data_IF_879277628779
#
_entry.id   IF_879277628779
#
_cell.length_a   1.000
_cell.length_b   1.000
_cell.length_c   1.000
_cell.angle_alpha   90.00
_cell.angle_beta   90.00
_cell.angle_gamma   90.00
#
_symmetry.space_group_name_H-M   'P 1'
#
loop_
_entity.id
_entity.type
_entity.pdbx_description
1 polymer ?
#
# COMPACT_ATOMS: atom_id res chain seq x y z
N UNK A 1 -4.58 -20.10 2.32
CA UNK A 1 -3.55 -18.72 2.10
C UNK A 1 -3.03 -18.81 1.35
N UNK A 2 -2.30 -18.13 0.28
CA UNK A 2 -0.97 -17.99 -0.66
C UNK A 2 -0.31 -16.99 0.03
N UNK A 3 1.12 -17.21 -0.46
CA UNK A 3 1.66 -16.02 -1.25
C UNK A 3 1.73 -15.59 -2.12
N UNK A 4 1.22 -14.18 -2.34
CA UNK A 4 1.07 -13.68 -3.51
C UNK A 4 2.26 -13.13 -4.39
N UNK A 5 2.16 -13.29 -5.48
CA UNK A 5 2.91 -12.24 -6.44
C UNK A 5 3.17 -10.95 -6.86
N UNK A 6 3.79 -9.87 -6.35
CA UNK A 6 3.78 -8.76 -5.98
C UNK A 6 4.89 -8.18 -7.20
N UNK A 7 3.97 -7.33 -7.87
CA UNK A 7 4.12 -6.51 -9.43
C UNK A 7 5.06 -5.74 -9.23
N UNK A 8 5.81 -4.91 -10.23
CA UNK A 8 6.78 -4.49 -10.11
C UNK A 8 6.96 -3.15 -10.66
N UNK A 9 7.31 -1.94 -10.86
CA UNK A 9 6.87 -0.69 -11.89
C UNK A 9 7.96 -1.60 -12.74
N UNK A 10 8.24 -1.36 -13.94
CA UNK A 10 6.78 0.18 -14.62
C UNK A 10 5.79 -1.10 -15.26
N UNK A 11 5.22 -2.19 -14.25
CA UNK A 11 4.36 -3.19 -15.15
C UNK A 11 3.27 -2.64 -15.28
N UNK A 12 2.08 -2.39 -16.16
CA UNK A 12 0.95 -1.31 -16.24
C UNK A 12 -0.41 -1.80 -15.32
N UNK A 13 -0.31 -2.83 -14.81
CA UNK A 13 -1.25 -3.25 -13.83
C UNK A 13 -1.00 -2.39 -12.34
N UNK A 14 -0.13 -1.60 -12.20
CA UNK A 14 0.30 -0.47 -11.10
C UNK A 14 -0.34 0.63 -11.49
N UNK A 15 -1.12 1.11 -12.52
CA UNK A 15 -1.38 2.28 -12.90
C UNK A 15 -2.68 1.90 -13.48
N UNK A 16 -3.26 1.19 -12.81
CA UNK A 16 -4.89 0.60 -13.20
C UNK A 16 -5.78 1.21 -12.11
N UNK A 17 -6.93 1.84 -11.97
CA UNK A 17 -8.20 2.25 -11.01
C UNK A 17 -8.39 0.72 -10.22
N UNK A 18 -8.87 0.74 -9.19
CA UNK A 18 -9.51 -0.51 -8.47
C UNK A 18 -11.07 0.09 -8.28
N UNK A 19 -11.40 -1.20 -8.03
CA UNK A 19 -13.05 -0.88 -7.63
C UNK A 19 -13.42 -1.28 -6.42
N UNK A 20 -14.29 -0.68 -5.96
CA UNK A 20 -15.14 -1.09 -4.92
C UNK A 20 -15.43 -2.30 -3.89
N UNK A 21 -15.15 -2.58 -2.88
CA UNK A 21 -15.76 -4.10 -2.36
C UNK A 21 -17.18 -4.28 -2.34
N UNK A 22 -17.95 -4.75 -2.87
CA UNK A 22 -19.29 -4.94 -2.58
C UNK A 22 -19.56 -6.41 -2.26
N UNK A 23 -18.80 -7.18 -2.22
CA UNK A 23 -19.29 -8.85 -1.47
C UNK A 23 -17.98 -8.77 -0.14
N UNK A 24 -18.71 -9.22 0.88
CA UNK A 24 -18.30 -9.13 1.79
C UNK A 24 -17.90 -11.13 2.37
N UNK A 25 -17.64 -11.95 2.08
CA UNK A 25 -17.66 -13.29 2.22
C UNK A 25 -16.26 -13.75 2.49
N UNK A 26 -16.75 -15.37 2.02
CA UNK A 26 -15.23 -15.87 2.88
C UNK A 26 -13.78 -16.03 1.63
N UNK A 27 -14.59 -15.32 0.65
CA UNK A 27 -13.11 -15.36 -0.33
C UNK A 27 -12.57 -13.66 0.19
N UNK A 28 -13.16 -13.12 0.38
CA UNK A 28 -12.68 -11.63 0.74
C UNK A 28 -11.76 -12.24 1.48
N UNK A 29 -12.24 -12.98 2.77
CA UNK A 29 -11.22 -12.85 3.92
C UNK A 29 -10.28 -13.68 3.49
N UNK A 30 -10.26 -14.42 2.64
CA UNK A 30 -8.59 -15.50 2.15
C UNK A 30 -7.89 -14.72 1.72
N UNK A 31 -8.05 -14.03 0.80
CA UNK A 31 -7.91 -12.61 -0.13
C UNK A 31 -6.70 -11.45 1.29
N UNK A 32 -7.42 -11.51 2.22
CA UNK A 32 -6.44 -10.28 3.19
C UNK A 32 -5.55 -11.16 3.65
N UNK A 33 -6.32 -12.69 4.64
CA UNK A 33 -5.28 -13.28 5.03
C UNK A 33 -3.72 -13.27 3.90
N UNK A 34 -3.98 -13.93 2.70
CA UNK A 34 -2.92 -14.00 2.08
C UNK A 34 -2.24 -12.97 1.70
N UNK A 35 -2.68 -11.62 1.81
CA UNK A 35 -2.16 -10.42 1.78
C UNK A 35 -1.15 -10.15 2.76
N UNK A 36 -2.27 -10.23 3.87
CA UNK A 36 -0.96 -10.34 4.91
C UNK A 36 -0.14 -10.72 5.00
N UNK A 37 0.22 -11.82 4.94
CA UNK A 37 0.91 -13.04 4.77
C UNK A 37 2.22 -12.86 3.42
N UNK A 38 1.66 -12.63 2.52
CA UNK A 38 2.47 -11.89 1.35
C UNK A 38 3.24 -11.10 2.11
N UNK A 39 2.77 -9.48 2.91
CA UNK A 39 3.59 -8.96 3.19
C UNK A 39 4.30 -9.02 4.19
N UNK A 40 4.31 -10.00 5.17
CA UNK A 40 5.15 -10.58 6.06
C UNK A 40 6.42 -11.30 5.40
N UNK A 41 5.95 -11.85 4.70
CA UNK A 41 6.99 -12.69 4.31
C UNK A 41 8.11 -11.76 3.00
N UNK A 42 7.73 -10.40 2.51
CA UNK A 42 8.09 -9.41 1.90
C UNK A 42 9.02 -9.04 3.13
N UNK A 43 8.54 -8.40 3.98
CA UNK A 43 9.19 -7.62 5.09
C UNK A 43 8.58 -6.43 5.07
N UNK A 44 7.51 -6.48 4.56
CA UNK A 44 6.69 -4.77 3.99
C UNK A 44 5.68 -4.42 5.51
N UNK A 45 5.31 -3.24 5.80
CA UNK A 45 4.73 -2.47 6.47
C UNK A 45 2.94 -2.70 5.80
N UNK A 46 2.92 -2.60 4.66
CA UNK A 46 2.02 -2.11 4.17
C UNK A 46 1.77 -2.69 2.75
N UNK A 47 0.62 -3.14 2.29
CA UNK A 47 0.69 -3.64 0.82
C UNK A 47 -1.00 -3.21 0.75
N UNK A 48 -1.22 -2.67 -0.71
CA UNK A 48 -2.28 -2.53 -1.42
C UNK A 48 -2.66 -4.35 -2.39
N UNK A 49 -3.61 -4.02 -2.52
CA UNK A 49 -4.25 -5.46 -3.37
C UNK A 49 -3.59 -5.09 -4.49
N UNK A 50 -3.56 -3.86 -5.50
CA UNK A 50 -3.13 -4.05 -7.07
C UNK A 50 -1.70 -4.61 -7.07
N UNK A 51 -0.93 -4.26 -6.29
CA UNK A 51 0.28 -4.77 -5.71
C UNK A 51 0.39 -6.44 -6.20
N UNK A 52 -0.54 -6.99 -5.93
CA UNK A 52 -0.64 -8.68 -6.60
C UNK A 52 -1.84 -8.61 -7.63
N UNK A 53 -1.70 -7.42 -8.01
CA UNK A 53 -2.53 -7.90 -9.59
C UNK A 53 -4.25 -8.02 -8.99
N UNK A 54 -4.99 -7.78 -7.77
CA UNK A 54 -5.77 -7.76 -7.67
C UNK A 54 -6.65 -6.45 -7.66
N UNK A 55 -7.10 -6.12 -8.63
CA UNK A 55 -8.24 -4.87 -8.74
C UNK A 55 -9.27 -4.17 -7.81
N UNK A 56 -9.10 -4.75 -6.40
CA UNK A 56 -10.19 -4.30 -5.61
C UNK A 56 -9.19 -2.98 -4.18
N UNK A 57 -10.38 -2.55 -4.17
CA UNK A 57 -10.00 -1.49 -3.19
C UNK A 57 -9.55 -2.32 -1.64
N UNK A 58 -8.78 -2.65 -1.17
CA UNK A 58 -7.98 -3.40 -0.05
C UNK A 58 -6.48 -3.18 0.34
N UNK A 59 -6.42 -3.13 1.60
CA UNK A 59 -5.23 -2.56 2.06
C UNK A 59 -5.05 -3.38 3.46
N UNK A 60 -3.55 -4.16 3.55
CA UNK A 60 -2.78 -4.86 4.68
C UNK A 60 -2.32 -3.73 5.30
N UNK A 61 -2.50 -3.09 6.51
CA UNK A 61 -1.15 -2.65 7.33
C UNK A 61 -0.87 -3.27 8.37
N UNK A 62 0.60 -3.42 8.88
CA UNK A 62 0.89 -3.41 10.67
C UNK A 62 2.63 -3.12 10.40
N UNK A 63 2.48 -2.26 11.43
CA UNK A 63 3.31 -1.36 11.69
C UNK A 63 4.43 -2.02 12.60
N UNK A 64 3.98 -3.55 13.28
CA UNK A 64 4.79 -4.22 13.74
C UNK A 64 4.69 -5.55 13.29
N UNK A 65 5.29 -5.33 12.18
CA UNK A 65 5.21 -6.62 10.96
C UNK A 65 6.39 -6.66 11.25
N UNK A 66 7.72 -6.45 11.61
CA UNK A 66 8.83 -6.64 11.71
C UNK A 66 9.60 -7.75 13.19
N UNK A 67 8.39 -7.60 14.48
CA UNK A 67 8.33 -8.13 15.47
C UNK A 67 8.44 -9.92 15.03
N UNK A 68 9.59 -10.87 15.65
CA UNK A 68 9.81 -11.82 15.79
C UNK A 68 8.14 -12.73 16.34
N UNK A 69 8.29 -12.00 17.83
CA UNK A 69 7.06 -12.44 18.15
C UNK A 69 5.23 -11.96 17.88
N UNK A 70 4.96 -13.19 16.75
CA UNK A 70 4.06 -12.96 15.98
C UNK A 70 2.55 -12.23 16.95
N UNK A 71 2.71 -12.94 17.88
CA UNK A 71 1.90 -12.01 19.26
C UNK A 71 1.56 -10.79 19.13
N UNK A 72 2.84 -10.34 19.05
CA UNK A 72 3.14 -8.71 18.95
C UNK A 72 2.46 -7.72 17.97
N UNK A 73 2.67 -8.23 17.26
CA UNK A 73 1.72 -7.74 15.58
C UNK A 73 0.58 -7.32 15.68
N UNK A 74 0.57 -6.20 15.33
CA UNK A 74 -0.85 -5.54 15.12
C UNK A 74 -1.76 -5.35 13.83
N UNK A 75 -2.20 -6.41 12.96
CA UNK A 75 -2.52 -6.19 11.29
C UNK A 75 -4.06 -5.62 11.07
N UNK A 76 -4.14 -4.84 10.62
CA UNK A 76 -4.86 -4.02 10.16
C UNK A 76 -5.36 -4.13 8.79
N UNK A 77 -7.07 -3.85 8.31
CA UNK A 77 -6.89 -4.68 7.35
C UNK A 77 -8.14 -3.61 6.94
N UNK A 78 -8.31 -3.03 5.85
CA UNK A 78 -9.06 -1.63 5.49
C UNK A 78 -9.52 -1.78 3.92
N UNK A 79 -10.92 -2.29 3.66
CA UNK A 79 -11.76 -2.49 3.00
C UNK A 79 -12.66 -0.91 1.82
N UNK A 80 -12.15 -0.64 0.71
CA UNK A 80 -13.20 0.50 0.74
C UNK A 80 -12.65 1.50 1.25
N UNK A 81 -10.96 1.84 1.92
CA UNK A 81 -10.40 3.16 2.83
C UNK A 81 -10.74 4.54 1.52
N UNK A 82 -11.01 5.70 2.57
CA UNK A 82 -11.01 6.89 1.96
C UNK A 82 -10.76 7.95 3.07
N UNK A 83 -9.56 8.69 2.69
CA UNK A 83 -9.48 9.93 3.33
C UNK A 83 -10.55 11.00 3.58
N UNK A 84 -11.20 11.17 4.65
CA UNK A 84 -12.25 12.57 4.81
C UNK A 84 -11.49 13.75 5.45
N UNK A 85 -10.29 13.51 5.75
CA UNK A 85 -10.06 14.75 6.43
C UNK A 85 -8.33 14.72 6.36
N UNK A 86 -7.36 15.78 6.02
CA UNK A 86 -6.13 15.65 6.18
C UNK A 86 -5.54 16.82 7.62
N UNK A 87 -4.38 17.26 7.81
CA UNK A 87 -3.92 17.77 8.66
C UNK A 87 -2.78 17.82 9.12
N UNK A 88 -2.19 19.17 8.54
CA UNK A 88 -0.49 18.62 9.49
C UNK A 88 0.21 18.66 7.84
N UNK A 89 1.46 18.61 7.74
CA UNK A 89 2.67 18.43 6.61
C UNK A 89 3.89 17.74 7.31
N UNK A 90 4.05 16.82 7.19
CA UNK A 90 5.52 15.82 7.70
C UNK A 90 6.13 15.35 5.64
N UNK A 91 7.73 14.93 6.18
CA UNK A 91 8.31 14.68 5.37
C UNK A 91 8.57 13.31 5.74
N UNK A 92 8.58 12.26 4.74
CA UNK A 92 8.92 10.67 4.84
C UNK A 92 9.73 10.09 3.68
N UNK A 93 11.18 9.26 4.47
CA UNK A 93 11.29 8.95 3.61
C UNK A 93 10.93 7.62 3.35
N UNK A 94 10.11 7.08 1.63
CA UNK A 94 9.55 5.84 1.36
C UNK A 94 10.18 5.15 0.59
N UNK A 95 9.76 3.78 0.90
CA UNK A 95 10.28 3.10 -0.16
C UNK A 95 9.33 2.06 -0.47
N UNK A 96 9.31 1.01 -1.34
CA UNK A 96 7.83 0.45 -2.03
C UNK A 96 8.41 -1.05 -2.50
N UNK A 97 7.57 -2.11 -1.98
CA UNK A 97 7.76 -3.68 -2.42
C UNK A 97 7.56 -3.52 -3.99
N UNK A 98 6.54 -2.50 -4.84
CA UNK A 98 6.41 -2.54 -6.08
C UNK A 98 7.81 -1.72 -6.75
N UNK A 99 8.32 -0.90 -6.08
CA UNK A 99 9.64 0.09 -6.23
C UNK A 99 10.86 -0.43 -6.07
N UNK A 100 11.87 -1.22 -6.65
CA UNK A 100 13.18 -1.34 -6.22
C UNK A 100 13.86 -0.92 -6.26
N UNK A 101 14.87 -0.89 -5.31
CA UNK A 101 16.16 -0.15 -5.14
C UNK A 101 16.13 0.65 -5.55
N UNK A 102 15.03 1.83 -4.76
CA UNK A 102 14.87 3.07 -4.65
C UNK A 102 13.83 3.70 -3.36
N UNK A 103 14.58 4.44 -3.06
CA UNK A 103 13.82 5.56 -1.40
C UNK A 103 14.02 6.54 -1.92
N UNK A 104 12.67 7.43 -1.27
CA UNK A 104 12.77 9.20 -1.50
C UNK A 104 12.30 9.63 -0.47
N UNK A 105 12.49 10.95 -0.79
CA UNK A 105 11.62 12.13 0.40
C UNK A 105 10.57 12.24 -0.72
N UNK A 106 9.24 12.41 0.56
CA UNK A 106 7.74 12.29 -0.03
C UNK A 106 7.24 13.53 1.13
N UNK A 107 6.53 14.06 0.93
CA UNK A 107 5.82 14.82 1.45
C UNK A 107 4.28 14.32 1.78
N UNK A 108 3.81 13.90 3.54
CA UNK A 108 2.59 13.49 3.22
C UNK A 108 1.90 14.43 4.68
N UNK A 109 0.39 13.62 4.61
CA UNK A 109 0.10 14.80 5.78
C UNK A 109 0.27 13.82 6.70
N UNK A 110 0.40 14.67 7.93
CA UNK A 110 0.75 14.44 9.65
C UNK A 110 -0.37 13.61 9.84
N UNK A 111 -1.38 14.39 9.74
CA UNK A 111 -2.60 13.27 10.73
C UNK A 111 -3.46 13.38 9.52
N UNK A 112 -4.52 11.99 8.84
CA UNK A 112 -5.42 11.43 8.60
C UNK A 112 -6.49 11.21 9.35
N UNK A 113 -8.22 12.01 9.14
CA UNK A 113 -9.05 10.46 8.90
C UNK A 113 -9.34 9.78 8.18
N UNK A 114 -10.08 8.14 7.92
CA UNK A 114 -9.75 7.46 7.30
C UNK A 114 -11.56 6.90 7.50
N UNK A 115 -12.16 6.93 6.66
CA UNK A 115 -13.21 5.77 6.90
C UNK A 115 -13.27 4.63 5.77
N UNK A 116 -13.63 3.38 6.38
CA UNK A 116 -13.33 2.27 5.77
C UNK A 116 -14.12 1.42 6.13
N UNK A 117 -14.40 0.06 6.02
CA UNK A 117 -14.98 -1.09 6.49
C UNK A 117 -14.46 -1.98 6.55
N UNK A 118 -14.58 -2.92 7.48
CA UNK A 118 -13.68 -4.03 8.00
C UNK A 118 -14.24 -5.50 6.79
N UNK A 119 -13.65 -6.40 7.17
CA UNK A 119 -13.96 -7.51 6.85
C UNK A 119 -15.23 -7.74 6.46
N UNK A 120 -16.37 -7.87 7.97
CA UNK A 120 -17.24 -8.17 7.70
C UNK A 120 -18.55 -7.39 6.95
N UNK A 121 -17.50 -6.16 6.53
CA UNK A 121 -18.53 -4.89 5.98
C UNK A 121 -19.30 -4.42 7.15
N UNK A 122 -18.59 -3.95 7.98
CA UNK A 122 -18.90 -2.76 8.99
C UNK A 122 -18.17 -1.78 8.98
N UNK A 123 -19.10 -0.45 8.58
CA UNK A 123 -18.39 0.72 8.84
C UNK A 123 -17.21 1.31 9.95
N UNK A 124 -16.21 1.38 9.57
CA UNK A 124 -14.64 1.69 10.64
C UNK A 124 -14.53 3.91 10.19
N UNK A 125 -13.77 4.01 11.26
CA UNK A 125 -13.13 5.57 10.96
C UNK A 125 -12.13 4.99 12.16
N UNK A 126 -10.74 5.78 11.30
CA UNK A 126 -9.69 6.06 11.99
C UNK A 126 -8.79 7.25 12.09
N UNK A 127 -8.66 7.55 12.79
CA UNK A 127 -7.72 9.08 12.87
C UNK A 127 -6.00 8.32 13.31
N UNK A 128 -5.52 8.79 12.15
CA UNK A 128 -4.18 8.06 11.72
C UNK A 128 -3.20 9.26 11.79
N UNK A 129 -2.03 8.80 12.49
CA UNK A 129 -0.69 9.75 12.98
C UNK A 129 0.11 9.29 12.50
N UNK A 130 1.41 9.96 12.23
CA UNK A 130 2.70 8.96 12.25
C UNK A 130 3.02 8.26 11.14
N UNK A 131 3.59 7.34 11.68
CA UNK A 131 4.29 6.60 10.34
C UNK A 131 2.52 5.58 10.13
N UNK A 132 1.12 5.86 10.75
CA UNK A 132 0.11 4.81 10.04
C UNK A 132 -0.30 6.10 9.22
N UNK A 133 -0.28 7.16 9.66
CA UNK A 133 -0.51 8.24 8.73
C UNK A 133 -0.09 8.23 7.04
N UNK A 134 0.86 7.91 7.15
CA UNK A 134 1.95 7.72 6.01
C UNK A 134 1.40 6.76 4.96
N UNK A 135 1.81 5.29 6.13
CA UNK A 135 1.58 4.30 5.71
C UNK A 135 0.21 4.38 4.40
N UNK A 136 -0.92 4.56 5.15
CA UNK A 136 -2.16 4.66 4.85
C UNK A 136 -2.34 5.64 3.55
N UNK A 137 -1.68 6.70 3.34
CA UNK A 137 -1.56 7.47 1.88
C UNK A 137 -0.67 6.82 0.92
N UNK A 138 -0.02 5.85 1.59
CA UNK A 138 0.96 5.18 0.47
C UNK A 138 0.64 4.13 0.02
N UNK A 139 -0.46 3.29 0.74
CA UNK A 139 -1.26 2.38 -0.35
C UNK A 139 -2.72 2.71 -0.40
N UNK A 140 -2.94 3.66 0.19
CA UNK A 140 -4.36 4.25 -0.42
C UNK A 140 -4.39 5.13 -2.01
N UNK A 141 -3.22 5.68 -2.35
CA UNK A 141 -2.54 6.05 -3.59
C UNK A 141 -2.39 5.02 -4.24
N UNK A 142 -2.04 3.75 -4.10
CA UNK A 142 -1.87 2.43 -5.11
C UNK A 142 -3.26 2.41 -5.60
N UNK A 143 -4.27 2.24 -4.65
CA UNK A 143 -5.78 2.15 -4.96
C UNK A 143 -5.74 2.85 -6.39
N UNK A 144 -5.45 4.48 -6.63
CA UNK A 144 -5.67 5.14 -7.54
C UNK A 144 -4.35 5.25 -8.77
N UNK A 145 -3.40 4.46 -8.78
CA UNK A 145 -2.77 3.96 -9.83
C UNK A 145 -1.46 5.02 -9.25
N UNK A 146 -1.57 5.62 -8.28
CA UNK A 146 -0.53 6.48 -7.40
C UNK A 146 0.49 5.70 -7.08
N UNK A 147 2.38 5.91 -7.53
CA UNK A 147 3.26 5.02 -6.65
C UNK A 147 3.41 6.41 -5.55
N UNK A 148 4.62 6.07 -5.19
CA UNK A 148 5.17 7.57 -4.29
C UNK A 148 6.50 8.02 -5.02
N UNK A 149 6.57 7.44 -5.65
CA UNK A 149 7.68 8.22 -7.06
C UNK A 149 7.11 9.38 -7.89
N UNK A 150 5.82 9.55 -7.71
CA UNK A 150 5.00 10.47 -8.26
C UNK A 150 4.63 11.64 -7.51
N UNK A 151 5.23 11.93 -6.52
CA UNK A 151 5.02 12.78 -6.03
C UNK A 151 6.89 13.40 -5.98
N UNK A 152 7.65 12.81 -5.87
CA UNK A 152 9.02 13.70 -6.62
C UNK A 152 8.86 14.94 -7.54
N UNK A 153 9.82 15.54 -7.66
CA UNK A 153 10.19 16.80 -8.52
C UNK A 153 10.25 16.18 -9.79
N UNK A 154 9.69 16.46 -10.72
CA UNK A 154 9.21 16.22 -12.32
C UNK A 154 10.77 15.35 -12.50
N UNK A 155 12.03 16.26 -12.49
CA UNK A 155 13.02 15.66 -13.06
C UNK A 155 13.74 14.49 -12.05
N UNK A 156 13.49 14.72 -11.03
CA UNK A 156 13.88 13.43 -10.59
C UNK A 156 13.34 12.00 -10.79
N UNK A 157 11.48 12.08 -10.86
CA UNK A 157 10.91 11.10 -11.61
C UNK A 157 11.84 10.50 -12.73
N UNK A 158 11.63 11.86 -14.09
CA UNK A 158 11.88 10.89 -14.94
C UNK A 158 13.05 9.91 -14.78
N UNK A 159 14.59 10.63 -14.08
CA UNK A 159 15.34 9.72 -13.91
C UNK A 159 15.34 8.34 -13.24
N UNK A 160 14.46 8.58 -12.02
CA UNK A 160 13.92 6.96 -11.03
C UNK A 160 13.43 6.01 -12.07
N UNK A 161 12.17 6.54 -12.98
CA UNK A 161 11.49 6.00 -13.74
C UNK A 161 12.57 5.62 -15.03
N UNK A 162 13.06 6.00 -15.59
CA UNK A 162 14.40 5.55 -16.37
C UNK A 162 15.31 4.51 -16.22
N UNK A 163 15.29 4.73 -14.58
CA UNK A 163 16.28 3.80 -13.87
C UNK A 163 16.07 2.50 -13.98
N UNK A 164 14.59 2.55 -13.70
CA UNK A 164 13.85 1.27 -13.30
C UNK A 164 13.23 0.50 -14.29
N UNK A 165 12.72 1.47 -15.12
CA UNK A 165 12.83 0.33 -16.94
C UNK A 165 13.85 0.12 -17.30
N UNK A 166 15.08 0.76 -17.33
CA UNK A 166 16.46 -0.20 -17.85
C UNK A 166 16.34 -1.61 -16.81
N UNK A 167 16.21 -1.01 -15.58
CA UNK A 167 16.39 -2.42 -14.44
C UNK A 167 15.41 -3.53 -14.93
N UNK A 168 14.30 -2.95 -15.25
CA UNK A 168 12.84 -4.43 -15.71
C UNK A 168 13.77 -5.07 -17.01
N UNK A 169 14.02 -3.97 -17.65
CA UNK A 169 14.34 -5.00 -19.33
C UNK A 169 15.83 -6.09 -19.32
N UNK A 170 16.76 -5.57 -17.94
CA UNK A 170 18.11 -6.83 -17.82
C UNK A 170 17.43 -7.68 -17.40
N UNK A 171 16.38 -7.87 -16.05
CA UNK A 171 15.89 -9.41 -15.92
C UNK A 171 14.88 -9.75 -16.85
N UNK A 172 14.68 -9.34 -17.59
CA UNK A 172 13.70 -9.76 -18.53
C UNK A 172 14.78 -10.88 -19.60
#
# INVERSE_FOLDING_TARGET
MAILEIYTFPDPILRKQTKAVTVFDHELETTTQSMLETMYVSSGIGLAAIQAGILKQIIVVDLKSGEEDITQREPHVFINPKIVNKSGTTVSEEGCLSVIEFRGEIQRAEKITVEYQDVTGEPQKMEAEEMMSICLQHEIDHLNGVLFIDHLPLLKQKMVKKRLTKLAKAEA
#
